data_IF_460966844508
#
_entry.id   IF_460966844508
#
_cell.length_a   1.000
_cell.length_b   1.000
_cell.length_c   1.000
_cell.angle_alpha   90.00
_cell.angle_beta   90.00
_cell.angle_gamma   90.00
#
_symmetry.space_group_name_H-M   'P 1'
#
loop_
_entity.id
_entity.type
_entity.pdbx_description
1 polymer ?
#
# COMPACT_ATOMS: atom_id res chain seq x y z
N UNK A 1 -8.05 3.75 17.56
CA UNK A 1 -7.20 3.57 16.14
C UNK A 1 -5.71 4.50 16.78
N UNK A 2 -4.89 3.25 17.20
CA UNK A 2 -3.62 3.28 17.38
C UNK A 2 -2.24 3.82 16.46
N UNK A 3 -2.25 5.20 15.80
CA UNK A 3 -1.75 6.20 14.76
C UNK A 3 -0.18 5.79 15.41
N UNK A 4 1.16 4.72 14.24
CA UNK A 4 2.00 5.21 14.78
C UNK A 4 2.54 6.00 14.13
N UNK A 5 2.58 7.07 15.09
CA UNK A 5 2.88 8.62 14.64
C UNK A 5 4.24 8.41 13.79
N UNK A 6 4.10 9.12 12.04
CA UNK A 6 4.63 9.20 11.36
C UNK A 6 4.85 10.56 10.09
N UNK A 7 3.96 11.26 11.26
CA UNK A 7 3.72 12.81 10.32
C UNK A 7 4.95 13.61 10.81
N UNK A 8 5.59 13.46 11.13
CA UNK A 8 6.89 14.29 11.61
C UNK A 8 7.86 14.11 10.39
N UNK A 9 8.49 12.49 9.99
CA UNK A 9 8.96 12.43 9.54
C UNK A 9 8.16 12.36 7.93
N UNK A 10 7.43 12.73 7.41
CA UNK A 10 6.37 12.93 6.64
C UNK A 10 6.94 14.19 5.99
N UNK A 11 6.53 15.13 6.83
CA UNK A 11 6.71 16.15 6.34
C UNK A 11 8.22 16.77 6.00
N UNK A 12 9.29 16.62 6.78
CA UNK A 12 10.52 16.93 6.10
C UNK A 12 10.86 15.98 4.73
N UNK A 13 10.50 14.56 4.76
CA UNK A 13 10.54 13.88 3.52
C UNK A 13 10.29 15.20 2.18
N UNK A 14 8.75 15.49 2.71
CA UNK A 14 8.33 16.37 1.68
C UNK A 14 8.88 17.72 1.30
N UNK A 15 9.57 18.35 2.34
CA UNK A 15 10.31 19.48 2.52
C UNK A 15 11.70 19.26 1.89
N UNK A 16 12.69 18.72 1.63
CA UNK A 16 13.59 17.55 1.09
C UNK A 16 13.19 17.68 -0.25
N UNK A 17 12.21 17.31 -0.98
CA UNK A 17 12.05 17.09 -2.15
C UNK A 17 11.49 18.31 -3.02
N UNK A 18 11.09 19.52 -2.02
CA UNK A 18 11.01 20.16 -2.75
C UNK A 18 12.59 21.07 -3.20
N UNK A 19 13.66 21.02 -1.93
CA UNK A 19 14.89 21.73 -2.50
C UNK A 19 15.71 21.10 -3.57
N UNK A 20 16.13 19.77 -3.75
CA UNK A 20 16.38 19.16 -5.13
C UNK A 20 16.21 19.73 -6.29
N UNK A 21 14.94 19.97 -6.55
CA UNK A 21 14.63 20.75 -7.90
C UNK A 21 15.30 21.77 -8.52
N UNK A 22 15.69 23.05 -7.63
CA UNK A 22 15.92 23.96 -7.76
C UNK A 22 17.84 24.29 -7.35
N UNK A 23 18.49 23.75 -7.59
CA UNK A 23 19.84 23.75 -7.79
C UNK A 23 20.40 23.69 -9.44
N UNK A 24 20.00 25.41 -9.77
CA UNK A 24 21.42 25.74 -10.85
C UNK A 24 22.00 26.09 -10.73
N UNK A 25 23.17 25.87 -10.59
CA UNK A 25 24.36 26.72 -10.37
C UNK A 25 25.21 27.26 -11.91
N UNK A 26 24.76 28.42 -12.14
CA UNK A 26 25.71 29.26 -12.75
C UNK A 26 27.41 29.60 -12.72
N UNK A 27 27.80 28.99 -13.62
CA UNK A 27 28.98 29.23 -13.85
C UNK A 27 29.47 29.86 -15.44
N UNK A 28 29.98 31.00 -15.50
CA UNK A 28 30.42 31.52 -16.82
C UNK A 28 32.02 30.80 -16.96
N UNK A 29 31.59 30.32 -18.34
CA UNK A 29 32.91 29.96 -18.60
C UNK A 29 32.81 29.15 -20.37
N UNK A 30 32.96 29.94 -21.34
CA UNK A 30 33.67 29.50 -22.95
C UNK A 30 33.28 28.24 -23.92
N UNK A 31 32.62 29.01 -24.72
CA UNK A 31 31.98 28.00 -26.21
C UNK A 31 33.04 27.06 -26.25
N UNK A 32 32.51 25.86 -26.50
CA UNK A 32 32.49 24.77 -27.67
C UNK A 32 31.14 23.99 -27.85
N UNK A 33 30.52 24.31 -28.82
CA UNK A 33 29.52 24.28 -28.69
C UNK A 33 29.44 22.50 -29.23
N UNK A 34 29.74 21.77 -28.54
CA UNK A 34 29.39 20.41 -28.66
C UNK A 34 27.79 20.24 -28.92
N UNK A 35 26.95 19.97 -29.81
CA UNK A 35 25.66 19.53 -30.18
C UNK A 35 25.29 18.85 -28.89
N UNK A 36 25.06 18.42 -27.87
CA UNK A 36 24.72 17.65 -26.71
C UNK A 36 23.05 17.51 -26.85
N UNK A 37 23.07 16.56 -27.63
CA UNK A 37 21.71 16.07 -27.95
C UNK A 37 20.60 16.23 -26.91
N UNK A 38 19.57 17.32 -26.45
CA UNK A 38 19.03 16.91 -25.15
C UNK A 38 18.74 15.45 -24.72
N UNK A 39 19.28 14.89 -24.14
CA UNK A 39 18.65 13.94 -23.46
C UNK A 39 17.13 14.24 -23.29
N UNK A 40 16.01 13.57 -23.57
CA UNK A 40 14.80 13.70 -22.95
C UNK A 40 15.04 13.15 -21.71
N UNK A 41 15.02 14.09 -20.68
CA UNK A 41 14.30 13.82 -19.54
C UNK A 41 13.29 13.06 -19.35
N UNK A 42 13.71 11.18 -18.74
CA UNK A 42 12.54 10.85 -17.96
C UNK A 42 11.41 11.47 -17.21
N UNK A 43 10.12 11.60 -17.40
CA UNK A 43 9.43 11.81 -16.69
C UNK A 43 9.53 11.10 -14.90
N UNK A 44 9.71 11.62 -13.92
CA UNK A 44 9.48 10.49 -12.95
C UNK A 44 7.99 11.01 -12.40
N UNK A 45 7.67 9.64 -12.01
CA UNK A 45 6.20 9.67 -11.17
C UNK A 45 6.06 8.94 -9.86
N UNK A 46 6.09 9.60 -9.04
CA UNK A 46 6.12 9.26 -7.70
C UNK A 46 4.40 8.96 -6.64
N UNK A 47 4.32 7.41 -6.26
CA UNK A 47 2.73 6.65 -6.12
C UNK A 47 3.32 6.93 -4.52
N UNK A 48 2.90 7.48 -3.16
CA UNK A 48 2.76 7.75 -2.07
C UNK A 48 1.65 6.92 -1.53
N UNK A 49 2.06 5.59 -1.11
CA UNK A 49 1.31 4.11 -0.55
C UNK A 49 1.09 4.35 1.05
N UNK A 50 -0.31 3.73 1.14
CA UNK A 50 -0.58 3.36 2.69
C UNK A 50 -0.54 1.76 2.66
N UNK A 51 -0.51 1.58 3.79
CA UNK A 51 -0.73 -0.09 3.67
C UNK A 51 -1.54 -0.34 5.55
N UNK A 52 -3.03 -0.71 4.71
CA UNK A 52 -3.45 -1.65 5.77
C UNK A 52 -3.73 -2.87 6.13
N UNK A 53 -3.31 -3.08 7.51
CA UNK A 53 -2.80 -4.68 7.78
C UNK A 53 -4.47 -5.17 8.56
N UNK A 54 -5.41 -6.03 8.35
CA UNK A 54 -6.44 -6.44 8.85
C UNK A 54 -6.40 -6.99 10.27
N UNK A 55 -7.44 -7.14 10.48
CA UNK A 55 -7.24 -8.14 11.84
C UNK A 55 -6.28 -9.68 12.07
N UNK A 56 -6.78 -10.26 11.04
CA UNK A 56 -6.39 -11.82 10.80
C UNK A 56 -5.08 -11.48 10.73
N UNK A 57 -4.50 -10.84 9.96
CA UNK A 57 -3.10 -10.51 9.09
C UNK A 57 -2.37 -9.86 10.60
N UNK A 58 -2.57 -9.28 11.40
CA UNK A 58 -2.25 -8.73 12.49
C UNK A 58 -2.00 -10.04 13.83
N UNK A 59 -2.97 -11.00 13.97
CA UNK A 59 -3.14 -12.05 14.58
C UNK A 59 -2.04 -12.83 14.47
N UNK A 60 -1.80 -12.69 12.86
CA UNK A 60 -0.56 -13.66 12.72
C UNK A 60 0.61 -13.60 13.47
N UNK A 61 0.93 -12.05 13.14
CA UNK A 61 2.30 -11.32 13.88
C UNK A 61 1.86 -11.71 15.05
N UNK A 62 1.15 -11.31 15.88
CA UNK A 62 0.89 -11.01 17.21
C UNK A 62 0.83 -12.66 17.54
N UNK A 63 0.64 -13.53 16.91
CA UNK A 63 0.90 -15.24 17.58
C UNK A 63 2.32 -15.93 17.44
N UNK A 64 2.68 -15.29 16.55
CA UNK A 64 3.98 -15.90 16.24
C UNK A 64 5.34 -14.19 16.81
N UNK A 65 4.72 -13.80 17.89
CA UNK A 65 5.04 -13.07 18.90
C UNK A 65 5.48 -13.45 20.06
N UNK A 66 4.28 -14.30 19.79
CA UNK A 66 3.78 -14.67 21.20
C UNK A 66 3.03 -13.72 22.62
N UNK A 67 2.21 -13.29 22.18
CA UNK A 67 1.13 -12.24 22.70
C UNK A 67 1.71 -11.09 22.53
N UNK A 68 2.92 -10.67 22.10
CA UNK A 68 3.71 -9.19 22.31
C UNK A 68 3.51 -8.70 21.25
N UNK A 69 2.27 -7.37 21.83
CA UNK A 69 1.98 -6.56 20.99
C UNK A 69 3.12 -5.35 20.35
N UNK A 70 4.26 -5.40 20.94
CA UNK A 70 5.11 -4.64 20.58
C UNK A 70 6.14 -4.82 19.85
N UNK A 71 6.35 -6.34 19.82
CA UNK A 71 7.26 -7.11 19.14
C UNK A 71 6.44 -7.14 17.62
N UNK A 72 4.97 -7.62 17.49
CA UNK A 72 3.97 -7.61 16.47
C UNK A 72 4.10 -6.80 15.85
N UNK A 73 4.27 -5.34 16.37
CA UNK A 73 3.73 -4.59 15.56
C UNK A 73 5.41 -3.83 15.05
N UNK A 74 6.65 -4.16 15.62
CA UNK A 74 7.44 -3.97 14.99
C UNK A 74 7.89 -5.09 13.16
N UNK A 75 7.28 -6.42 13.71
CA UNK A 75 7.84 -7.10 13.14
C UNK A 75 6.24 -7.12 11.60
N UNK A 76 5.76 -6.74 11.93
CA UNK A 76 4.54 -5.66 10.86
C UNK A 76 5.23 -4.61 10.15
N UNK A 77 5.84 -3.40 11.15
CA UNK A 77 6.62 -2.25 10.19
C UNK A 77 7.72 -2.90 9.64
N UNK A 78 8.41 -4.20 9.60
CA UNK A 78 9.43 -4.42 8.86
C UNK A 78 9.52 -5.17 7.81
N UNK A 79 8.39 -5.81 7.88
CA UNK A 79 7.57 -6.87 7.06
C UNK A 79 7.48 -5.86 5.87
N UNK A 80 6.11 -5.34 5.88
CA UNK A 80 5.59 -4.55 4.87
C UNK A 80 6.88 -3.33 4.45
N UNK A 81 7.72 -2.86 5.10
CA UNK A 81 8.64 -2.03 4.74
C UNK A 81 9.52 -2.62 3.72
N UNK A 82 9.85 -3.82 3.71
CA UNK A 82 10.36 -4.90 2.87
C UNK A 82 9.62 -4.80 1.59
N UNK A 83 8.65 -5.40 1.79
CA UNK A 83 7.28 -5.80 0.54
C UNK A 83 7.57 -4.78 -0.30
N UNK A 84 7.03 -3.30 0.19
CA UNK A 84 7.08 -2.01 -0.88
C UNK A 84 8.12 -1.72 -1.01
N UNK A 85 9.38 -2.27 -0.40
CA UNK A 85 10.90 -1.53 -1.06
C UNK A 85 11.03 -2.44 -2.50
N UNK A 86 10.60 -3.64 -2.22
CA UNK A 86 10.51 -4.58 -3.26
C UNK A 86 9.59 -4.66 -4.47
N UNK A 87 8.39 -3.60 -4.14
CA UNK A 87 7.78 -2.98 -5.41
C UNK A 87 8.07 -2.39 -5.87
N UNK A 88 9.05 -1.17 -5.17
CA UNK A 88 9.61 -0.23 -5.88
C UNK A 88 11.02 -0.17 -6.51
N UNK A 89 11.50 -1.64 -6.45
CA UNK A 89 12.27 -1.90 -6.98
C UNK A 89 12.06 -3.03 -8.41
N UNK A 90 10.58 -3.51 -8.30
CA UNK A 90 10.33 -3.96 -9.47
C UNK A 90 9.88 -3.01 -10.36
N UNK A 91 8.97 -1.58 -10.00
CA UNK A 91 8.76 -0.80 -11.02
C UNK A 91 9.63 0.05 -11.64
N UNK A 92 10.95 0.18 -10.64
CA UNK A 92 12.31 1.16 -11.25
C UNK A 92 13.28 -0.34 -12.56
N UNK A 93 12.49 -1.29 -12.34
CA UNK A 93 13.60 -2.47 -13.48
C UNK A 93 12.64 -2.24 -14.69
N UNK A 94 11.42 -1.92 -14.88
CA UNK A 94 10.71 -1.79 -16.38
C UNK A 94 11.09 -0.32 -16.65
N UNK A 95 11.97 -0.88 -17.80
CA UNK A 95 12.87 0.10 -18.66
C UNK A 95 11.73 0.84 -19.78
N UNK A 96 11.08 1.68 -19.51
CA UNK A 96 10.41 2.83 -20.27
C UNK A 96 11.07 4.02 -20.60
N UNK A 97 11.37 4.41 -21.56
CA UNK A 97 12.28 5.45 -22.17
C UNK A 97 11.84 6.93 -21.57
N UNK A 98 10.72 7.01 -21.26
CA UNK A 98 9.74 8.26 -21.17
C UNK A 98 9.27 8.44 -19.80
N UNK A 99 9.51 7.57 -18.97
CA UNK A 99 9.83 7.78 -17.76
C UNK A 99 9.72 6.76 -16.51
N UNK A 100 10.01 6.87 -15.60
CA UNK A 100 10.39 5.81 -14.07
C UNK A 100 9.17 5.96 -13.25
N UNK A 101 9.08 5.07 -12.49
CA UNK A 101 7.93 4.67 -11.30
C UNK A 101 8.75 4.82 -10.08
N UNK A 102 7.93 5.93 -8.94
CA UNK A 102 8.68 5.14 -8.14
C UNK A 102 7.56 5.31 -6.78
N UNK A 103 8.00 4.32 -6.03
CA UNK A 103 6.60 3.82 -4.81
C UNK A 103 7.11 3.86 -3.37
N UNK A 104 6.70 4.72 -2.87
CA UNK A 104 6.80 5.54 -1.39
C UNK A 104 5.86 4.35 -0.67
N UNK A 105 6.25 3.83 0.46
CA UNK A 105 5.68 4.06 1.81
C UNK A 105 5.35 4.80 2.64
N UNK A 106 4.29 5.51 3.18
CA UNK A 106 3.88 6.42 3.75
C UNK A 106 3.24 6.38 4.82
N UNK A 107 2.28 5.07 5.16
CA UNK A 107 1.91 4.79 6.40
C UNK A 107 1.90 3.43 6.19
N UNK A 108 1.76 2.06 7.78
CA UNK A 108 1.03 1.39 8.03
C UNK A 108 0.20 1.40 8.89
N UNK A 109 -1.08 1.44 8.71
CA UNK A 109 -2.35 1.37 9.81
C UNK A 109 -2.63 -0.30 10.00
N UNK A 110 -2.37 -0.61 11.36
CA UNK A 110 -2.92 -1.85 11.50
C UNK A 110 -4.38 -1.61 12.49
N UNK A 111 -5.20 -2.71 11.61
CA UNK A 111 -6.45 -3.14 12.45
C UNK A 111 -6.04 -4.45 13.77
N UNK A 112 -6.03 -3.66 15.20
CA UNK A 112 -6.01 -5.04 15.96
C UNK A 112 -7.24 -5.17 16.89
N UNK A 113 -8.03 -4.81 16.64
CA UNK A 113 -9.80 -5.65 16.73
C UNK A 113 -10.56 -5.37 15.16
N UNK A 114 -11.53 -6.97 15.50
CA UNK A 114 -12.58 -7.17 14.47
C UNK A 114 -13.03 -5.76 14.00
N UNK A 115 -13.79 -5.10 15.07
CA UNK A 115 -14.08 -3.61 14.66
C UNK A 115 -13.66 -3.20 14.12
N UNK A 116 -12.21 -3.28 14.47
CA UNK A 116 -11.27 -1.86 13.56
C UNK A 116 -11.15 -2.60 11.77
N UNK A 117 -11.48 -3.72 11.67
CA UNK A 117 -11.09 -4.58 10.12
C UNK A 117 -12.52 -4.75 9.81
N UNK A 118 -14.04 -3.86 9.76
CA UNK A 118 -14.93 -4.69 9.35
C UNK A 118 -14.87 -4.45 7.89
N UNK A 119 -14.22 -3.76 7.42
CA UNK A 119 -13.45 -4.26 5.79
C UNK A 119 -13.99 -5.40 5.42
N UNK A 120 -13.13 -6.44 6.55
CA UNK A 120 -13.04 -7.87 6.39
C UNK A 120 -14.02 -9.33 6.93
N UNK A 121 -13.84 -8.48 8.18
CA UNK A 121 -14.85 -9.33 9.32
C UNK A 121 -16.04 -9.27 9.15
N UNK A 122 -16.73 -8.71 8.34
CA UNK A 122 -18.15 -9.06 8.07
C UNK A 122 -18.54 -9.47 6.82
N UNK A 123 -17.15 -9.96 6.29
CA UNK A 123 -17.83 -10.57 4.63
C UNK A 123 -16.99 -11.59 4.93
N UNK A 124 -16.84 -12.67 5.86
CA UNK A 124 -16.67 -13.66 5.56
C UNK A 124 -17.64 -14.78 5.55
N UNK A 125 -17.39 -15.80 4.72
CA UNK A 125 -18.35 -16.33 3.79
C UNK A 125 -18.79 -17.70 4.75
N UNK A 126 -20.07 -17.54 5.39
CA UNK A 126 -20.70 -18.25 6.20
C UNK A 126 -20.21 -20.19 5.24
N UNK A 127 -20.46 -20.69 6.43
CA UNK A 127 -20.04 -22.40 6.34
C UNK A 127 -19.31 -22.63 5.54
N UNK A 128 -17.98 -22.39 4.96
CA UNK A 128 -16.94 -22.56 4.44
C UNK A 128 -15.89 -23.05 5.61
N UNK A 129 -15.42 -23.97 5.59
CA UNK A 129 -14.30 -24.94 6.43
C UNK A 129 -13.11 -23.84 6.80
N UNK A 130 -12.97 -22.89 5.99
CA UNK A 130 -11.40 -21.99 5.41
C UNK A 130 -11.99 -20.58 5.71
N UNK A 131 -10.92 -20.12 6.30
CA UNK A 131 -10.95 -18.50 7.00
C UNK A 131 -11.01 -17.73 5.89
N UNK A 132 -12.09 -17.93 4.80
CA UNK A 132 -11.95 -16.92 3.50
C UNK A 132 -12.89 -15.58 3.33
N UNK A 133 -12.46 -15.12 2.57
CA UNK A 133 -13.78 -13.41 2.61
C UNK A 133 -13.63 -13.48 0.94
N UNK A 134 -15.25 -12.90 1.05
CA UNK A 134 -15.49 -12.45 -0.09
C UNK A 134 -14.82 -10.93 -0.76
N UNK A 135 -13.55 -11.24 -1.53
CA UNK A 135 -13.33 -10.50 -2.32
C UNK A 135 -13.53 -9.06 -2.93
N UNK A 136 -14.62 -9.45 -3.36
CA UNK A 136 -15.23 -8.22 -4.15
C UNK A 136 -15.63 -7.28 -2.87
N UNK A 137 -16.58 -7.82 -2.12
CA UNK A 137 -17.61 -7.48 -1.27
C UNK A 137 -16.07 -6.70 0.03
N UNK A 138 -15.41 -7.12 -0.11
CA UNK A 138 -14.64 -7.00 0.97
C UNK A 138 -13.56 -5.12 0.30
N UNK A 139 -13.20 -5.64 -1.34
CA UNK A 139 -12.84 -4.46 -1.82
C UNK A 139 -13.65 -2.96 -2.00
N UNK A 140 -15.03 -3.51 -1.77
CA UNK A 140 -16.07 -2.51 -2.11
C UNK A 140 -16.60 -1.53 -0.61
N UNK A 141 -16.03 -2.34 0.36
CA UNK A 141 -15.74 -1.56 1.82
C UNK A 141 -15.20 -1.06 2.28
N UNK A 142 -13.96 -1.73 2.13
CA UNK A 142 -12.52 -1.53 1.75
C UNK A 142 -12.59 0.65 1.07
N UNK A 143 -13.12 0.46 -0.06
CA UNK A 143 -12.81 1.71 -0.34
C UNK A 143 -14.16 2.54 -0.02
N UNK A 144 -15.35 2.30 0.58
CA UNK A 144 -16.62 2.77 1.16
C UNK A 144 -15.80 3.67 2.82
N UNK A 145 -14.65 2.64 3.52
CA UNK A 145 -13.35 2.97 4.32
C UNK A 145 -12.57 3.96 4.41
N UNK A 146 -12.47 3.79 2.90
CA UNK A 146 -10.94 5.37 2.30
C UNK A 146 -11.31 6.11 2.09
N UNK A 147 -12.93 6.31 1.70
CA UNK A 147 -13.24 7.38 1.37
C UNK A 147 -14.14 8.29 2.52
N UNK A 148 -14.38 7.28 3.49
CA UNK A 148 -15.11 7.89 4.58
C UNK A 148 -14.25 7.90 5.95
N UNK A 149 -15.20 6.67 6.88
CA UNK A 149 -14.20 7.05 8.06
C UNK A 149 -13.02 6.75 8.26
N UNK A 150 -11.92 6.83 7.19
CA UNK A 150 -10.54 6.35 6.95
C UNK A 150 -9.61 7.53 6.08
N UNK A 151 -10.29 8.45 5.81
CA UNK A 151 -9.92 9.25 5.10
C UNK A 151 -9.15 10.41 5.56
N UNK A 152 -9.59 10.31 6.84
CA UNK A 152 -8.03 10.78 7.33
C UNK A 152 -7.04 10.41 8.02
N UNK A 153 -7.01 9.22 7.90
CA UNK A 153 -6.03 8.55 8.21
C UNK A 153 -5.10 8.07 7.09
N UNK A 154 -5.96 7.54 5.59
CA UNK A 154 -4.81 7.63 4.37
C UNK A 154 -4.53 8.28 4.05
N UNK A 155 -5.10 9.39 3.47
CA UNK A 155 -4.84 11.01 3.13
C UNK A 155 -3.48 11.24 3.56
N UNK A 156 -2.33 11.94 2.70
CA UNK A 156 -2.87 11.71 1.71
C UNK A 156 -1.91 11.73 0.31
N UNK A 157 -2.18 9.93 0.57
CA UNK A 157 -1.89 9.06 -0.40
C UNK A 157 -2.68 8.95 -1.85
N UNK A 158 -1.68 8.37 -2.54
CA UNK A 158 -2.13 7.99 -3.80
C UNK A 158 -3.01 6.86 -4.18
N UNK A 159 -2.16 5.80 -3.28
CA UNK A 159 -2.67 4.39 -3.07
C UNK A 159 -3.00 3.94 -1.85
N UNK A 160 -3.85 3.22 -1.79
CA UNK A 160 -4.34 2.26 -0.54
C UNK A 160 -4.02 0.81 -0.79
N UNK A 161 -3.77 -0.02 0.07
CA UNK A 161 -3.34 -1.40 0.00
C UNK A 161 -3.53 -2.15 1.06
N UNK A 162 -4.61 -3.22 1.08
CA UNK A 162 -5.34 -4.00 1.83
C UNK A 162 -4.28 -5.19 2.06
N UNK A 163 -3.66 -5.53 3.04
CA UNK A 163 -2.88 -7.08 3.28
C UNK A 163 -3.87 -8.04 4.18
N UNK A 164 -4.78 -9.31 3.80
CA UNK A 164 -5.69 -9.73 4.65
C UNK A 164 -4.63 -10.87 5.25
N UNK A 165 -5.14 -11.34 6.42
CA UNK A 165 -4.90 -12.73 6.88
C UNK A 165 -6.27 -13.62 6.43
N UNK A 166 -6.98 -13.51 5.46
CA UNK A 166 -8.02 -14.12 5.18
C UNK A 166 -8.01 -15.11 3.76
N UNK A 167 -8.00 -15.87 2.91
CA UNK A 167 -7.88 -16.71 1.97
C UNK A 167 -9.30 -15.68 1.29
N UNK A 168 -9.10 -15.07 -0.17
CA UNK A 168 -9.64 -14.66 -0.96
C UNK A 168 -10.60 -15.55 -1.56
N UNK A 169 -11.86 -15.18 -2.23
CA UNK A 169 -12.47 -15.62 -2.76
C UNK A 169 -13.24 -14.92 -3.38
N UNK A 170 -13.22 -15.08 -5.17
CA UNK A 170 -14.52 -14.49 -5.58
C UNK A 170 -16.13 -15.19 -5.97
N UNK A 171 -16.93 -14.54 -5.68
CA UNK A 171 -18.07 -16.02 -5.82
C UNK A 171 -18.34 -15.66 -7.75
N UNK A 172 -17.54 -16.91 -7.94
CA UNK A 172 -17.95 -17.12 -9.83
C UNK A 172 -19.08 -18.22 -9.40
N UNK A 173 -19.65 -17.83 -9.72
CA UNK A 173 -21.23 -18.47 -10.02
C UNK A 173 -20.65 -19.67 -10.02
N UNK A 174 -21.09 -20.79 -9.15
CA UNK A 174 -21.54 -23.00 -9.27
C UNK A 174 -22.01 -22.27 -10.61
N UNK A 175 -21.91 -22.02 -12.07
CA UNK A 175 -23.20 -22.48 -12.86
C UNK A 175 -22.94 -23.33 -13.10
N UNK A 176 -22.77 -24.82 -13.07
CA UNK A 176 -23.32 -25.66 -13.51
C UNK A 176 -24.11 -26.57 -12.21
N UNK A 177 -25.66 -26.97 -12.62
CA UNK A 177 -26.11 -28.32 -12.00
C UNK A 177 -26.92 -27.70 -10.88
N UNK A 178 -27.72 -26.99 -11.00
CA UNK A 178 -29.42 -27.04 -10.27
C UNK A 178 -30.13 -27.17 -11.60
N UNK A 179 -29.96 -27.41 -12.58
CA UNK A 179 -30.84 -27.59 -13.69
C UNK A 179 -30.88 -29.10 -13.76
N UNK A 180 -32.14 -29.94 -13.28
CA UNK A 180 -32.89 -31.30 -13.35
C UNK A 180 -33.66 -31.29 -12.33
N UNK A 181 -34.84 -30.65 -11.77
CA UNK A 181 -35.61 -31.39 -10.38
C UNK A 181 -37.17 -31.27 -11.31
N UNK A 182 -37.50 -31.83 -12.50
CA UNK A 182 -38.49 -32.00 -12.98
C UNK A 182 -39.06 -33.42 -13.55
#
# INVERSE_FOLDING_TARGET
NNLIRLDHDVKEIRSNRQHLSHSSTQSDGDRRDKHRRPRQASTDYSIDTVVIVDYKAYLRFYDNAGGNRSLALLNIKEYYSFIISGVDMLYQNIKHAEFRIRVYLMKIIVAETKESSNFTEQYQVPDTPLNTVDSDDALDALREYVVGPGQAAVSPSDHVMLFTGYDLTSQELDGVSKANAG
#
